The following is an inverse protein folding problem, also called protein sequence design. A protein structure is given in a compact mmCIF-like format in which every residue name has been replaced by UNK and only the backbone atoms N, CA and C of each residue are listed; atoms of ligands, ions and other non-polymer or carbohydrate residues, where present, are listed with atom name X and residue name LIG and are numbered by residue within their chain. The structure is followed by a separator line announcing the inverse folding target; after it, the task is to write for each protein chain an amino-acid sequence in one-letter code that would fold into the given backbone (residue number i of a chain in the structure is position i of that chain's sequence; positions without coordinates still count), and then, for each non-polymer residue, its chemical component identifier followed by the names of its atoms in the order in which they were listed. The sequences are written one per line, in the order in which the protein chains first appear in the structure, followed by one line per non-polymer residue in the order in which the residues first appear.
data_IF_774322854728
#
_entry.id   IF_774322854728
#
_cell.length_a   1.000
_cell.length_b   1.000
_cell.length_c   1.000
_cell.angle_alpha   90.00
_cell.angle_beta   90.00
_cell.angle_gamma   90.00
#
_symmetry.space_group_name_H-M   'P 1'
#
loop_
_entity.id
_entity.type
_entity.pdbx_description
1 polymer ?
#
# COMPACT_ATOMS: atom_id res chain seq x y z
N UNK A 1 -41.81 41.79 -43.40
CA UNK A 1 -42.51 44.01 -43.48
C UNK A 1 -41.50 44.27 -42.10
N UNK A 2 -39.90 44.37 -41.98
CA UNK A 2 -39.67 45.52 -42.56
C UNK A 2 -39.88 47.18 -41.56
N UNK A 3 -39.86 46.77 -40.40
CA UNK A 3 -39.55 48.17 -39.47
C UNK A 3 -37.90 48.26 -39.25
N UNK A 4 -37.47 47.38 -38.92
CA UNK A 4 -35.78 47.09 -38.94
C UNK A 4 -34.88 47.67 -39.84
N UNK A 5 -35.21 47.68 -40.92
CA UNK A 5 -34.53 48.04 -42.09
C UNK A 5 -34.45 49.71 -42.94
N UNK A 6 -35.15 50.75 -42.32
CA UNK A 6 -35.92 51.63 -42.31
C UNK A 6 -34.68 52.62 -41.16
N UNK A 7 -34.50 52.37 -40.18
CA UNK A 7 -33.68 52.92 -38.96
C UNK A 7 -32.57 53.21 -39.34
N UNK A 8 -32.33 51.95 -40.26
CA UNK A 8 -30.62 52.08 -40.97
C UNK A 8 -29.49 53.01 -41.35
N UNK A 9 -31.00 53.06 -42.88
CA UNK A 9 -30.82 53.66 -44.18
C UNK A 9 -30.82 55.46 -43.61
N UNK A 10 -31.39 55.73 -42.35
CA UNK A 10 -31.57 57.52 -42.06
C UNK A 10 -30.39 58.16 -41.14
N UNK A 11 -30.45 57.26 -40.29
CA UNK A 11 -29.06 57.20 -39.45
C UNK A 11 -27.75 57.55 -39.94
N UNK A 12 -27.60 57.05 -41.04
CA UNK A 12 -26.23 56.75 -41.85
C UNK A 12 -25.65 58.07 -42.35
N UNK A 13 -26.24 58.83 -42.79
CA UNK A 13 -25.77 59.85 -43.60
C UNK A 13 -25.45 61.23 -42.39
N UNK A 14 -26.25 61.14 -41.48
CA UNK A 14 -26.28 62.31 -40.37
C UNK A 14 -24.79 62.47 -39.57
N UNK A 15 -24.27 60.68 -39.25
CA UNK A 15 -23.45 60.12 -38.98
C UNK A 15 -21.76 60.91 -39.47
N UNK A 16 -21.80 61.29 -40.50
CA UNK A 16 -20.63 61.42 -41.34
C UNK A 16 -20.26 63.14 -41.35
N UNK A 17 -21.26 64.14 -40.87
CA UNK A 17 -20.82 65.88 -40.90
C UNK A 17 -20.16 66.14 -38.94
N UNK A 18 -20.54 65.25 -38.54
CA UNK A 18 -20.06 65.21 -36.74
C UNK A 18 -18.70 65.40 -36.36
N UNK A 19 -17.97 66.16 -36.11
CA UNK A 19 -16.41 65.78 -35.61
C UNK A 19 -16.48 65.38 -34.89
N UNK A 20 -15.42 64.02 -34.05
CA UNK A 20 -14.90 63.63 -32.89
C UNK A 20 -15.56 63.69 -31.85
N UNK A 21 -15.35 65.47 -31.33
CA UNK A 21 -15.49 66.02 -30.37
C UNK A 21 -17.61 66.00 -30.08
N UNK A 22 -18.19 66.57 -31.19
CA UNK A 22 -19.77 66.56 -30.60
C UNK A 22 -20.22 64.80 -31.08
N UNK A 23 -20.03 64.18 -31.28
CA UNK A 23 -20.11 62.68 -31.36
C UNK A 23 -20.04 62.20 -29.72
N UNK A 24 -19.08 62.63 -28.86
CA UNK A 24 -18.45 62.55 -27.44
C UNK A 24 -19.74 63.07 -26.79
N UNK A 25 -19.93 64.51 -26.90
CA UNK A 25 -20.74 65.12 -26.44
C UNK A 25 -22.19 64.36 -26.52
N UNK A 26 -22.75 64.53 -27.92
CA UNK A 26 -24.26 63.78 -27.86
C UNK A 26 -24.49 62.23 -27.10
N UNK A 27 -23.61 61.36 -26.87
CA UNK A 27 -23.04 60.65 -26.43
C UNK A 27 -23.17 60.59 -24.26
N UNK A 28 -22.28 61.71 -23.99
CA UNK A 28 -22.71 62.29 -22.66
C UNK A 28 -24.25 62.68 -22.51
N UNK A 29 -24.68 63.49 -23.39
CA UNK A 29 -26.07 64.27 -23.61
C UNK A 29 -26.85 63.51 -22.97
N UNK A 30 -26.96 62.00 -23.76
CA UNK A 30 -27.90 60.98 -23.11
C UNK A 30 -27.92 60.24 -22.33
N UNK A 31 -26.56 60.35 -21.18
CA UNK A 31 -26.56 59.65 -20.04
C UNK A 31 -27.18 60.79 -18.78
N UNK A 32 -27.29 61.78 -18.80
CA UNK A 32 -27.41 62.99 -18.49
C UNK A 32 -28.73 63.53 -18.17
N UNK A 33 -29.47 63.66 -18.97
CA UNK A 33 -30.69 64.37 -18.97
C UNK A 33 -32.08 63.40 -19.34
N UNK A 34 -32.46 62.69 -18.32
CA UNK A 34 -33.77 62.53 -18.91
C UNK A 34 -34.33 60.89 -18.73
N UNK A 35 -34.62 60.41 -17.10
CA UNK A 35 -35.43 59.38 -17.28
C UNK A 35 -35.36 57.59 -17.28
N UNK A 36 -33.64 57.46 -18.32
CA UNK A 36 -32.96 56.18 -17.95
C UNK A 36 -32.32 55.77 -16.41
N UNK A 37 -32.05 56.77 -16.06
CA UNK A 37 -31.62 56.22 -14.75
C UNK A 37 -32.52 55.28 -13.67
N UNK A 38 -33.56 55.09 -13.42
CA UNK A 38 -34.49 54.17 -12.53
C UNK A 38 -34.22 52.74 -12.96
N UNK A 39 -34.37 51.95 -14.23
CA UNK A 39 -34.44 50.94 -14.85
C UNK A 39 -32.87 49.99 -14.44
N UNK A 40 -31.84 51.23 -15.02
CA UNK A 40 -30.37 50.72 -14.37
C UNK A 40 -30.08 51.18 -13.03
N UNK A 41 -30.70 51.53 -11.97
CA UNK A 41 -30.62 51.31 -10.52
C UNK A 41 -31.27 50.24 -10.31
N UNK A 42 -32.48 49.74 -10.69
CA UNK A 42 -33.03 48.96 -10.19
C UNK A 42 -32.62 47.68 -10.77
N UNK A 43 -32.19 47.63 -11.73
CA UNK A 43 -31.26 46.81 -12.33
C UNK A 43 -30.08 45.79 -11.91
N UNK A 44 -29.35 47.16 -11.21
CA UNK A 44 -28.15 46.63 -9.89
C UNK A 44 -28.95 46.41 -8.83
N UNK A 45 -29.71 46.63 -8.03
CA UNK A 45 -30.28 46.75 -6.94
C UNK A 45 -30.61 45.07 -7.04
N UNK A 46 -31.79 44.61 -8.16
CA UNK A 46 -31.97 43.21 -8.66
C UNK A 46 -30.94 42.64 -8.23
N UNK A 47 -29.83 42.58 -9.02
CA UNK A 47 -28.28 41.72 -9.25
C UNK A 47 -27.81 41.63 -7.93
N UNK A 48 -27.64 42.54 -6.88
CA UNK A 48 -26.91 42.64 -5.71
C UNK A 48 -28.16 41.85 -4.97
N UNK A 49 -29.43 42.03 -4.60
CA UNK A 49 -30.64 41.12 -4.34
C UNK A 49 -30.42 39.76 -4.50
N UNK A 50 -30.35 39.38 -5.64
CA UNK A 50 -30.08 38.20 -6.31
C UNK A 50 -28.57 37.25 -6.01
N UNK A 51 -27.85 38.37 -5.98
CA UNK A 51 -26.41 37.94 -5.56
C UNK A 51 -25.95 37.45 -4.07
N UNK A 52 -27.18 38.06 -3.45
CA UNK A 52 -26.88 37.85 -2.28
C UNK A 52 -27.81 36.93 -1.56
N UNK A 53 -29.22 36.60 -2.10
CA UNK A 53 -29.47 35.58 -2.24
C UNK A 53 -28.82 34.10 -2.12
N UNK A 54 -28.38 34.01 -3.84
CA UNK A 54 -27.72 33.01 -4.27
C UNK A 54 -26.31 32.51 -2.93
N UNK A 55 -25.43 33.73 -2.55
CA UNK A 55 -24.09 33.82 -1.99
C UNK A 55 -25.16 33.16 -0.59
N UNK A 56 -26.10 33.74 0.13
CA UNK A 56 -26.59 32.93 1.82
C UNK A 56 -26.97 31.48 1.28
N UNK A 57 -27.24 30.94 0.21
CA UNK A 57 -28.12 30.01 -0.40
C UNK A 57 -26.33 28.89 -0.13
N UNK A 58 -25.68 29.45 -1.01
CA UNK A 58 -24.12 28.33 -1.00
C UNK A 58 -23.56 28.36 0.51
N UNK A 59 -23.23 29.80 0.99
CA UNK A 59 -22.84 29.67 2.23
C UNK A 59 -23.83 28.58 3.11
N UNK A 60 -25.12 28.94 3.26
CA UNK A 60 -25.80 28.20 4.00
C UNK A 60 -25.68 26.61 3.68
N UNK A 61 -25.80 26.37 2.24
CA UNK A 61 -25.75 24.68 2.27
C UNK A 61 -24.60 24.30 2.66
N UNK A 62 -23.37 25.09 2.05
CA UNK A 62 -22.27 24.98 3.29
C UNK A 62 -22.47 24.66 4.15
N UNK A 63 -22.67 25.31 4.94
CA UNK A 63 -22.86 25.52 6.30
C UNK A 63 -23.79 24.05 6.87
N UNK A 64 -24.89 23.76 6.45
CA UNK A 64 -25.73 22.43 6.99
C UNK A 64 -24.67 21.21 6.49
N UNK A 65 -24.23 21.03 4.91
CA UNK A 65 -23.50 19.96 4.65
C UNK A 65 -21.91 20.05 5.42
N UNK A 66 -21.42 20.48 6.04
CA UNK A 66 -20.25 20.48 7.01
C UNK A 66 -21.23 20.23 8.37
N UNK A 67 -21.78 20.89 8.92
CA UNK A 67 -23.00 20.03 10.01
C UNK A 67 -22.85 18.13 9.87
N UNK A 68 -23.81 18.36 8.76
CA UNK A 68 -24.19 16.81 8.80
C UNK A 68 -23.02 16.17 8.63
N UNK A 69 -21.53 16.18 7.89
CA UNK A 69 -20.66 15.47 7.60
C UNK A 69 -20.37 14.98 8.99
N UNK A 70 -20.21 16.35 9.94
CA UNK A 70 -19.66 16.40 11.34
C UNK A 70 -20.41 15.49 12.01
N UNK A 71 -21.94 15.72 12.13
CA UNK A 71 -22.96 14.43 12.75
C UNK A 71 -22.70 13.08 12.40
N UNK A 72 -22.57 12.75 10.98
CA UNK A 72 -21.99 11.40 10.23
C UNK A 72 -20.45 10.63 11.24
N UNK A 73 -19.37 11.80 11.34
CA UNK A 73 -18.49 11.78 11.72
C UNK A 73 -18.53 11.07 13.02
N UNK A 74 -19.59 11.45 13.97
CA UNK A 74 -19.81 11.42 15.33
C UNK A 74 -20.23 10.29 15.43
N UNK A 75 -21.16 10.09 14.56
CA UNK A 75 -22.32 8.80 15.02
C UNK A 75 -21.67 7.88 14.32
N UNK A 76 -20.48 7.90 12.95
CA UNK A 76 -20.07 6.58 13.35
C UNK A 76 -18.52 6.10 14.43
N UNK A 77 -18.31 6.96 14.69
CA UNK A 77 -16.84 7.02 15.63
C UNK A 77 -17.78 6.73 17.12
N UNK A 78 -19.18 6.83 17.53
CA UNK A 78 -19.73 6.20 18.64
C UNK A 78 -20.01 4.57 18.41
N UNK A 79 -20.73 4.62 16.70
CA UNK A 79 -20.88 2.94 16.57
C UNK A 79 -19.30 2.33 16.66
N UNK A 80 -18.65 2.64 16.58
CA UNK A 80 -16.95 1.97 16.46
C UNK A 80 -16.41 2.21 18.18
N UNK A 81 -17.61 2.79 19.11
CA UNK A 81 -17.09 2.22 20.74
C UNK A 81 -15.78 3.75 20.92
N UNK A 82 -16.12 4.65 20.40
CA UNK A 82 -15.25 5.69 20.24
C UNK A 82 -16.01 6.50 21.54
N UNK A 83 -15.07 6.85 22.61
CA UNK A 83 -15.40 8.19 23.64
C UNK A 83 -15.57 9.65 22.99
N UNK A 84 -16.26 10.22 23.57
CA UNK A 84 -16.00 11.59 23.41
C UNK A 84 -14.30 12.53 23.19
N UNK A 85 -13.58 11.93 24.04
CA UNK A 85 -12.38 12.18 24.19
C UNK A 85 -11.81 11.91 23.06
N UNK A 86 -11.78 10.11 22.66
CA UNK A 86 -11.41 10.07 21.74
C UNK A 86 -11.62 10.59 20.09
N UNK A 87 -13.55 10.80 19.84
CA UNK A 87 -13.35 11.32 18.94
C UNK A 87 -12.58 13.22 18.90
N UNK A 88 -12.76 13.74 19.86
CA UNK A 88 -11.82 14.93 19.63
C UNK A 88 -10.44 14.68 19.28
N UNK A 89 -9.67 13.70 19.73
CA UNK A 89 -8.55 13.00 19.17
C UNK A 89 -8.08 13.05 18.09
N UNK A 90 -9.17 11.87 17.44
CA UNK A 90 -9.64 11.59 16.63
C UNK A 90 -9.78 12.46 15.15
N UNK A 91 -10.48 13.81 15.40
CA UNK A 91 -10.94 14.49 14.76
C UNK A 91 -9.64 16.00 14.30
N UNK A 92 -8.60 15.93 15.47
CA UNK A 92 -7.26 16.74 15.63
C UNK A 92 -6.75 15.94 14.59
N UNK A 93 -6.05 14.66 14.70
CA UNK A 93 -5.27 13.54 13.76
C UNK A 93 -6.36 13.79 12.33
N UNK A 94 -7.30 14.00 12.04
CA UNK A 94 -8.06 14.01 10.29
C UNK A 94 -7.76 15.50 10.31
N UNK A 95 -7.31 16.48 11.16
CA UNK A 95 -7.01 18.29 10.44
C UNK A 95 -6.04 17.91 10.56
N UNK A 96 -5.06 17.05 10.88
CA UNK A 96 -3.11 16.91 10.53
C UNK A 96 -3.13 16.28 9.35
N UNK A 97 -3.89 15.55 8.95
CA UNK A 97 -3.92 14.78 7.68
C UNK A 97 -4.70 15.67 6.17
N UNK A 98 -5.46 17.08 7.05
CA UNK A 98 -5.98 17.47 5.73
C UNK A 98 -6.83 16.41 4.90
N UNK A 99 -7.85 15.27 5.21
CA UNK A 99 -8.31 14.72 4.22
C UNK A 99 -9.38 14.89 3.82
N UNK A 100 -9.99 15.21 2.77
CA UNK A 100 -11.42 15.35 1.95
C UNK A 100 -12.27 14.27 2.39
N UNK A 101 -12.14 13.61 2.93
CA UNK A 101 -13.47 12.75 3.54
C UNK A 101 -12.98 11.96 5.21
N UNK A 102 -13.05 12.79 5.85
CA UNK A 102 -12.97 12.56 7.13
C UNK A 102 -13.16 10.98 7.54
N UNK A 103 -14.28 10.66 7.11
CA UNK A 103 -15.09 9.03 7.27
C UNK A 103 -14.26 8.10 7.06
N UNK A 104 -13.12 8.53 5.81
CA UNK A 104 -11.87 7.59 5.57
C UNK A 104 -10.89 6.86 7.05
N UNK A 105 -10.81 7.59 7.99
CA UNK A 105 -9.73 7.19 9.00
C UNK A 105 -10.64 6.79 9.84
N UNK A 106 -11.60 5.83 9.65
CA UNK A 106 -12.42 4.60 10.05
C UNK A 106 -12.45 3.19 9.17
N UNK A 107 -12.17 2.99 8.36
CA UNK A 107 -11.92 2.35 7.36
C UNK A 107 -10.62 1.71 7.24
N UNK A 108 -9.41 2.56 7.19
CA UNK A 108 -8.59 3.39 6.26
C UNK A 108 -6.76 2.97 7.52
N UNK A 109 -6.74 2.14 7.37
CA UNK A 109 -5.29 1.86 8.82
C UNK A 109 -4.47 2.50 8.46
N UNK A 110 -4.00 2.05 6.91
CA UNK A 110 -2.87 2.94 6.85
C UNK A 110 -3.26 4.61 6.90
N UNK A 111 -4.02 5.33 7.07
CA UNK A 111 -4.38 6.49 6.63
C UNK A 111 -4.23 6.61 8.55
N UNK A 112 -5.11 6.33 9.20
CA UNK A 112 -4.81 6.18 10.65
C UNK A 112 -3.30 6.32 11.22
N UNK A 113 -2.61 5.37 10.87
CA UNK A 113 -0.92 5.14 11.20
C UNK A 113 -0.52 6.69 10.81
N UNK A 114 -0.90 6.64 9.48
CA UNK A 114 -0.45 8.13 9.25
C UNK A 114 -0.33 9.40 9.75
N UNK A 115 -1.50 9.73 10.15
CA UNK A 115 -2.18 10.64 11.30
C UNK A 115 -1.84 10.39 12.37
N UNK A 116 -1.17 9.17 12.96
CA UNK A 116 -1.27 8.93 14.57
C UNK A 116 0.43 9.65 14.81
N UNK A 117 1.37 8.68 13.44
CA UNK A 117 2.35 9.19 13.19
C UNK A 117 2.87 10.91 13.12
N UNK A 118 1.74 11.41 12.38
CA UNK A 118 2.10 13.04 12.24
C UNK A 118 1.58 13.70 13.75
N UNK A 119 0.29 12.98 14.91
CA UNK A 119 0.23 13.77 16.04
C UNK A 119 1.33 13.62 16.53
N UNK A 120 2.58 12.40 17.05
CA UNK A 120 3.69 12.39 17.64
C UNK A 120 4.52 13.33 17.25
N UNK A 121 4.47 13.64 15.65
CA UNK A 121 5.61 14.41 15.24
C UNK A 121 5.08 16.19 15.17
N UNK A 122 3.91 16.11 15.50
CA UNK A 122 3.42 17.96 15.93
C UNK A 122 4.20 18.28 17.32
N UNK A 123 4.64 19.71 16.87
CA UNK A 123 4.97 20.52 17.76
C UNK A 123 4.59 20.44 18.99
N UNK A 124 3.22 20.25 19.25
CA UNK A 124 2.36 20.53 20.58
C UNK A 124 2.85 19.03 21.42
N UNK A 125 2.78 17.93 20.87
CA UNK A 125 3.46 16.67 21.31
C UNK A 125 4.60 16.72 21.64
N UNK A 126 5.45 16.93 20.51
CA UNK A 126 7.22 16.80 20.88
C UNK A 126 7.32 17.95 21.94
N UNK A 127 6.68 19.30 22.60
CA UNK A 127 6.84 19.85 23.59
C UNK A 127 6.16 18.78 24.90
N UNK A 128 5.40 18.30 24.91
CA UNK A 128 5.03 17.58 26.36
C UNK A 128 5.82 16.90 27.02
N UNK A 129 5.84 16.23 28.21
CA UNK A 129 6.28 15.84 28.73
C UNK A 129 6.70 13.73 28.50
N UNK A 130 7.69 13.51 28.35
CA UNK A 130 7.33 12.04 28.44
C UNK A 130 6.23 11.22 28.75
N UNK A 131 5.99 11.38 30.10
CA UNK A 131 4.84 10.29 30.52
C UNK A 131 3.59 10.92 29.98
N UNK A 132 2.80 12.09 29.55
CA UNK A 132 2.16 12.83 28.82
C UNK A 132 2.28 11.94 27.38
N UNK A 133 3.19 12.33 26.58
CA UNK A 133 3.28 11.23 25.08
C UNK A 133 3.21 9.96 25.47
N UNK A 134 3.98 9.25 26.98
CA UNK A 134 3.25 7.83 26.68
C UNK A 134 1.59 7.91 26.77
N UNK A 135 1.27 8.62 27.77
CA UNK A 135 -0.01 8.70 27.71
C UNK A 135 -0.99 8.68 26.78
N UNK A 136 -0.56 9.67 25.99
CA UNK A 136 -1.12 10.13 24.49
C UNK A 136 -0.85 8.71 23.61
N UNK A 137 0.15 7.76 23.44
CA UNK A 137 0.16 7.12 22.52
C UNK A 137 -0.58 5.67 23.56
N UNK A 138 -0.84 5.73 24.71
CA UNK A 138 -1.97 4.54 25.34
C UNK A 138 -3.10 4.56 24.50
N UNK A 139 -3.60 5.60 24.64
CA UNK A 139 -5.12 6.58 24.10
C UNK A 139 -5.08 6.25 22.51
N UNK A 140 -4.14 6.75 21.72
CA UNK A 140 -3.89 6.45 20.53
C UNK A 140 -4.49 4.78 19.67
N UNK A 141 -3.13 3.86 21.04
CA UNK A 141 -3.47 2.67 20.39
C UNK A 141 -4.84 2.16 20.84
N UNK A 142 -5.21 2.27 21.97
CA UNK A 142 -7.00 2.28 22.43
C UNK A 142 -7.85 2.60 21.13
N UNK A 143 -7.70 4.15 20.66
CA UNK A 143 -8.80 4.03 20.15
C UNK A 143 -9.13 3.21 18.40
N UNK A 144 -7.41 3.19 18.20
CA UNK A 144 -6.93 1.83 16.90
C UNK A 144 -7.83 0.46 17.37
N UNK A 145 -7.73 0.25 18.77
CA UNK A 145 -8.52 -1.56 18.71
C UNK A 145 -9.86 -1.17 18.64
N UNK A 146 -10.48 -0.31 19.25
CA UNK A 146 -11.85 0.55 19.39
C UNK A 146 -12.39 0.27 17.92
N UNK A 147 -11.57 0.82 16.90
CA UNK A 147 -11.83 1.08 15.32
C UNK A 147 -11.74 -0.09 14.54
N UNK A 148 -11.39 -1.42 15.31
CA UNK A 148 -11.14 -2.54 15.00
C UNK A 148 -9.66 -2.66 13.91
N UNK A 149 -9.14 -1.73 13.90
CA UNK A 149 -7.54 -1.56 12.83
C UNK A 149 -6.76 -2.48 13.93
N UNK A 150 -7.18 -3.59 15.00
CA UNK A 150 -6.22 -4.09 15.81
C UNK A 150 -4.78 -3.98 15.44
N UNK A 151 -4.26 -3.09 16.58
CA UNK A 151 -2.80 -3.52 16.83
C UNK A 151 -2.77 -4.87 16.95
N UNK A 152 -2.14 -5.77 16.14
CA UNK A 152 -2.02 -7.76 16.17
C UNK A 152 -1.02 -7.49 17.62
N UNK A 153 -1.63 -7.23 18.90
CA UNK A 153 -0.90 -7.57 20.17
C UNK A 153 -2.32 -8.05 20.73
N UNK A 154 -1.93 -9.49 21.07
CA UNK A 154 -2.40 -10.19 21.80
C UNK A 154 -3.79 -10.87 22.04
N UNK A 155 -4.06 -11.35 21.33
CA UNK A 155 -5.09 -12.63 21.06
C UNK A 155 -4.65 -14.16 20.57
N UNK A 156 -4.79 -14.97 21.62
CA UNK A 156 -4.22 -16.08 21.47
C UNK A 156 -5.03 -16.85 20.24
N UNK A 157 -4.38 -17.39 19.19
CA UNK A 157 -5.01 -18.69 18.05
C UNK A 157 -5.52 -18.05 16.75
N UNK A 158 -4.15 -17.12 16.05
CA UNK A 158 -3.86 -17.03 14.77
C UNK A 158 -2.73 -16.10 14.20
N UNK A 159 -2.18 -16.50 14.90
CA UNK A 159 -0.30 -17.17 14.18
C UNK A 159 -0.06 -16.15 12.90
N UNK A 160 -0.33 -14.64 12.82
CA UNK A 160 0.77 -13.43 12.26
C UNK A 160 1.91 -13.07 12.95
N UNK A 161 2.85 -13.73 13.75
CA UNK A 161 4.50 -13.42 14.00
C UNK A 161 4.73 -12.09 13.72
N UNK A 162 4.40 -10.85 14.52
CA UNK A 162 5.17 -9.73 13.76
C UNK A 162 7.01 -9.73 13.75
N UNK A 163 7.01 -10.79 12.67
CA UNK A 163 8.31 -11.24 12.09
C UNK A 163 9.43 -10.14 12.42
N UNK A 164 10.17 -10.05 13.77
CA UNK A 164 11.43 -9.20 13.78
C UNK A 164 12.95 -9.58 13.69
N UNK A 165 13.66 -9.26 13.33
CA UNK A 165 14.70 -9.35 12.54
C UNK A 165 15.64 -9.65 14.01
N UNK A 166 15.05 -9.09 15.39
CA UNK A 166 15.53 -9.91 16.42
C UNK A 166 15.26 -11.51 16.97
N UNK A 167 13.70 -11.86 15.98
CA UNK A 167 13.70 -13.48 16.25
C UNK A 167 14.71 -14.05 15.40
N UNK A 168 15.97 -13.81 14.78
CA UNK A 168 16.86 -14.61 14.39
C UNK A 168 17.86 -14.51 15.31
N UNK A 169 18.14 -16.29 15.73
CA UNK A 169 19.28 -16.82 15.83
C UNK A 169 20.56 -16.66 15.85
N UNK A 170 21.37 -16.04 16.86
CA UNK A 170 22.84 -16.17 16.57
C UNK A 170 23.40 -17.02 16.48
N UNK A 171 24.19 -17.39 14.55
CA UNK A 171 24.63 -18.48 13.79
C UNK A 171 23.90 -18.78 13.09
N UNK A 172 22.85 -18.27 12.96
CA UNK A 172 21.55 -17.98 11.57
C UNK A 172 22.44 -17.61 10.23
N UNK A 173 22.65 -18.33 9.00
CA UNK A 173 23.27 -18.01 7.68
C UNK A 173 22.03 -17.08 6.86
N UNK A 174 21.84 -16.21 6.46
CA UNK A 174 21.49 -15.07 5.74
C UNK A 174 22.30 -14.24 4.65
N UNK A 175 21.44 -14.12 3.89
CA UNK A 175 22.47 -13.11 2.67
C UNK A 175 21.61 -11.97 2.81
N UNK A 176 22.87 -10.83 2.25
CA UNK A 176 22.73 -9.84 2.20
C UNK A 176 22.92 -8.84 0.54
N UNK A 177 21.48 -8.27 0.58
CA UNK A 177 21.99 -7.63 -0.73
C UNK A 177 21.92 -5.93 -0.31
N UNK A 178 23.00 -5.59 -0.84
CA UNK A 178 23.00 -3.83 -0.81
C UNK A 178 22.27 -3.35 -1.98
N UNK A 179 21.50 -2.45 -1.83
CA UNK A 179 20.59 -1.70 -2.75
C UNK A 179 21.83 -1.56 -4.01
N UNK A 180 22.83 -0.70 -3.85
CA UNK A 180 23.57 -0.33 -5.28
C UNK A 180 24.05 -1.73 -5.79
N UNK A 181 24.15 -2.76 -5.51
CA UNK A 181 24.69 -4.03 -6.13
C UNK A 181 23.62 -5.22 -6.10
N UNK A 182 23.90 -5.59 -7.43
CA UNK A 182 22.86 -7.00 -7.67
C UNK A 182 23.60 -8.45 -6.53
N UNK A 183 24.17 -8.61 -6.31
CA UNK A 183 24.72 -9.95 -6.04
C UNK A 183 24.70 -9.96 -4.72
N UNK A 184 24.02 -10.96 -4.50
CA UNK A 184 23.56 -11.06 -3.03
C UNK A 184 24.98 -11.79 -2.02
N UNK A 185 25.73 -11.31 -1.02
CA UNK A 185 26.34 -11.65 -0.28
C UNK A 185 26.66 -12.75 1.17
N UNK A 186 26.79 -13.63 1.33
CA UNK A 186 26.76 -14.30 2.13
C UNK A 186 26.95 -14.23 3.71
N UNK A 187 26.17 -13.91 4.64
CA UNK A 187 27.29 -14.10 5.97
C UNK A 187 26.18 -14.74 7.24
N UNK A 188 26.63 -15.27 8.68
CA UNK A 188 26.06 -14.90 10.02
C UNK A 188 26.04 -14.52 11.00
N UNK A 189 24.82 -14.08 11.37
CA UNK A 189 24.48 -13.37 12.51
C UNK A 189 25.32 -13.82 13.96
N UNK A 190 26.38 -12.62 13.99
CA UNK A 190 27.97 -12.87 15.10
C UNK A 190 27.26 -12.62 16.23
N UNK A 191 26.16 -11.29 16.25
CA UNK A 191 26.02 -10.72 17.70
C UNK A 191 24.24 -10.03 17.19
N UNK A 192 24.28 -9.94 18.49
CA UNK A 192 22.36 -9.25 18.68
C UNK A 192 22.26 -8.57 19.89
N UNK A 193 21.90 -7.42 19.71
CA UNK A 193 21.76 -6.43 21.25
C UNK A 193 20.27 -5.91 21.19
N UNK A 194 20.10 -4.73 21.58
CA UNK A 194 18.58 -4.76 22.17
C UNK A 194 18.27 -3.51 20.62
N UNK A 195 19.36 -2.83 20.30
CA UNK A 195 19.01 -2.44 18.87
C UNK A 195 19.57 -2.33 17.73
N UNK A 196 20.47 -3.36 17.79
CA UNK A 196 21.42 -3.12 16.82
C UNK A 196 21.78 -5.13 16.65
N UNK A 197 22.03 -5.53 15.20
CA UNK A 197 22.90 -6.66 15.09
C UNK A 197 23.70 -6.77 14.29
N UNK A 198 24.68 -7.96 14.31
CA UNK A 198 25.86 -7.40 13.76
C UNK A 198 26.13 -9.20 12.87
N UNK A 199 26.71 -9.02 11.57
CA UNK A 199 26.50 -9.69 10.33
C UNK A 199 27.75 -10.06 10.40
N UNK A 200 28.59 -11.05 10.14
CA UNK A 200 30.09 -11.46 9.91
C UNK A 200 29.72 -11.95 8.29
N UNK A 201 29.54 -11.04 7.07
CA UNK A 201 29.94 -11.91 5.86
C UNK A 201 31.17 -11.99 5.04
N UNK A 202 30.86 -13.11 5.03
CA UNK A 202 31.70 -14.10 3.98
C UNK A 202 32.99 -14.08 3.30
N UNK A 203 32.96 -12.51 3.01
CA UNK A 203 33.68 -11.62 1.50
C UNK A 203 32.97 -10.20 2.24
N UNK A 204 34.04 -9.20 2.04
CA UNK A 204 34.54 -8.22 2.25
C UNK A 204 33.29 -7.40 1.54
N UNK A 205 32.45 -6.55 2.37
CA UNK A 205 31.09 -5.61 1.71
C UNK A 205 31.87 -3.91 0.98
N UNK A 206 31.76 -3.74 0.10
CA UNK A 206 32.04 -2.40 -0.10
C UNK A 206 30.83 -1.74 0.31
N UNK A 207 30.70 -1.51 1.30
CA UNK A 207 29.32 -0.78 1.52
C UNK A 207 29.37 0.55 2.52
N UNK A 208 29.25 1.57 2.79
CA UNK A 208 29.04 2.68 3.66
C UNK A 208 28.03 2.85 4.72
N UNK A 209 28.57 3.67 5.64
CA UNK A 209 27.22 3.72 6.87
C UNK A 209 26.29 4.59 6.45
N UNK A 210 25.26 4.18 6.76
CA UNK A 210 23.77 4.97 6.10
C UNK A 210 23.27 4.14 4.86
N UNK A 211 23.72 3.36 4.13
CA UNK A 211 23.60 2.41 3.04
C UNK A 211 22.30 1.40 3.61
N UNK A 212 21.11 1.76 2.62
CA UNK A 212 20.25 0.43 2.96
C UNK A 212 20.55 -0.44 1.90
N UNK A 213 19.91 -1.71 2.60
CA UNK A 213 20.27 -3.10 2.28
C UNK A 213 18.71 -4.14 2.52
N UNK A 214 18.69 -4.66 1.69
CA UNK A 214 17.84 -6.19 1.98
C UNK A 214 18.62 -7.69 2.51
N UNK A 215 17.89 -7.70 3.98
CA UNK A 215 18.81 -8.86 4.82
C UNK A 215 17.42 -10.22 4.39
N UNK A 216 18.11 -11.46 3.42
CA UNK A 216 17.10 -12.52 3.65
C UNK A 216 17.46 -13.74 4.25
N UNK A 217 16.45 -13.94 5.17
CA UNK A 217 16.84 -15.28 6.48
C UNK A 217 16.01 -16.08 5.76
N UNK A 218 16.58 -17.32 5.35
CA UNK A 218 15.86 -18.63 5.07
C UNK A 218 15.48 -19.63 6.20
N UNK A 219 13.94 -19.77 6.27
CA UNK A 219 13.58 -20.24 7.23
C UNK A 219 12.61 -21.66 6.31
N UNK A 220 13.55 -22.85 6.35
CA UNK A 220 12.37 -24.11 5.76
C UNK A 220 11.92 -23.62 4.62
N UNK A 221 10.86 -23.83 4.29
CA UNK A 221 10.57 -23.57 2.70
C UNK A 221 10.55 -22.31 2.89
N UNK A 222 10.53 -21.17 3.37
CA UNK A 222 10.07 -19.84 3.06
C UNK A 222 11.06 -19.04 3.40
N UNK A 223 11.22 -17.74 3.42
CA UNK A 223 12.63 -16.80 3.52
C UNK A 223 11.96 -15.62 4.24
N UNK A 224 12.30 -14.93 5.23
CA UNK A 224 12.37 -13.71 5.94
C UNK A 224 12.65 -12.94 4.85
N UNK A 225 12.41 -11.77 4.72
CA UNK A 225 12.96 -10.46 3.66
C UNK A 225 12.88 -9.40 4.42
N UNK A 226 13.68 -8.22 4.83
CA UNK A 226 13.61 -7.11 5.31
C UNK A 226 14.80 -5.71 4.74
N UNK A 227 14.41 -4.79 4.63
CA UNK A 227 15.26 -3.62 4.66
C UNK A 227 15.72 -2.78 5.70
N UNK A 228 16.76 -2.43 5.85
CA UNK A 228 17.46 -2.24 7.38
C UNK A 228 18.67 -1.50 6.33
N UNK A 229 19.17 -0.35 7.39
CA UNK A 229 20.43 0.44 7.04
C UNK A 229 21.46 -0.12 7.68
N UNK A 230 22.79 0.10 6.99
CA UNK A 230 23.98 0.06 7.44
C UNK A 230 24.29 0.58 8.76
N UNK A 231 24.94 0.55 9.95
CA UNK A 231 24.97 1.58 10.93
C UNK A 231 26.58 1.71 10.84
N UNK A 232 27.29 0.25 10.68
CA UNK A 232 28.89 0.21 10.68
C UNK A 232 28.60 -1.06 9.71
N UNK A 233 30.10 -0.41 9.09
CA UNK A 233 30.53 -1.65 7.67
C UNK A 233 32.38 -1.38 8.09
N UNK A 234 32.90 -2.83 8.69
CA UNK A 234 34.09 -3.19 9.21
C UNK A 234 34.65 -4.55 8.75
N UNK A 235 35.08 -4.13 7.41
CA UNK A 235 35.48 -5.17 6.65
C UNK A 235 34.68 -6.22 6.33
N UNK A 236 34.45 -7.25 7.09
CA UNK A 236 33.55 -8.56 7.07
C UNK A 236 32.65 -8.10 8.11
N UNK A 237 32.94 -7.40 8.79
CA UNK A 237 31.78 -7.20 9.96
C UNK A 237 30.84 -6.31 9.47
N UNK A 238 29.41 -6.54 9.94
CA UNK A 238 28.10 -5.37 9.28
C UNK A 238 27.16 -5.08 10.48
N UNK A 239 27.41 -3.75 11.15
CA UNK A 239 26.04 -3.55 11.52
C UNK A 239 24.80 -3.32 10.99
N UNK A 240 24.01 -3.56 11.92
CA UNK A 240 22.56 -3.10 11.15
C UNK A 240 21.61 -2.19 12.38
N UNK A 241 20.91 -2.02 11.86
CA UNK A 241 19.20 -1.50 13.10
C UNK A 241 18.22 -2.58 12.69
N UNK A 242 17.85 -3.19 14.28
CA UNK A 242 16.78 -3.84 13.81
C UNK A 242 15.62 -3.43 13.14
N UNK A 243 14.35 -4.17 12.72
CA UNK A 243 13.58 -3.92 12.06
C UNK A 243 12.20 -4.79 12.61
N UNK A 244 11.18 -3.91 12.74
CA UNK A 244 9.65 -4.97 12.64
C UNK A 244 9.46 -4.69 11.28
N UNK A 245 9.50 -4.28 10.38
CA UNK A 245 9.17 -4.40 9.16
C UNK A 245 9.61 -5.68 7.96
N UNK A 246 9.31 -7.13 8.47
CA UNK A 246 9.97 -7.97 7.96
C UNK A 246 8.47 -8.49 7.08
N UNK A 247 9.04 -9.09 5.93
CA UNK A 247 8.02 -9.94 4.84
C UNK A 247 8.57 -11.18 4.29
N UNK A 248 7.29 -11.95 5.28
CA UNK A 248 7.40 -13.90 4.64
C UNK A 248 7.45 -14.02 3.21
N UNK A 249 8.24 -14.18 2.77
CA UNK A 249 8.04 -14.41 1.21
C UNK A 249 8.59 -16.58 1.48
N UNK A 250 7.24 -16.70 0.35
CA UNK A 250 6.73 -17.84 0.37
C UNK A 250 7.72 -18.11 -1.15
N UNK A 251 9.10 -18.90 -0.94
CA UNK A 251 9.86 -19.15 -2.17
C UNK A 251 9.28 -19.90 -3.05
N UNK A 252 8.07 -20.52 -3.02
CA UNK A 252 7.28 -21.38 -4.01
C UNK A 252 6.10 -20.87 -4.16
N UNK A 253 6.57 -20.54 -5.18
CA UNK A 253 5.12 -20.19 -6.53
C UNK A 253 3.65 -20.81 -6.06
N UNK A 254 3.56 -22.59 -6.11
CA UNK A 254 2.50 -23.12 -5.11
C UNK A 254 2.96 -24.20 -3.74
N UNK A 255 2.05 -24.02 -2.99
CA UNK A 255 2.03 -24.27 -2.03
C UNK A 255 2.30 -25.96 -2.14
N UNK A 256 3.06 -27.59 -1.34
CA UNK A 256 3.17 -28.34 -1.15
C UNK A 256 2.59 -28.98 0.19
N UNK A 257 2.02 -29.47 -0.44
CA UNK A 257 0.65 -30.67 0.80
C UNK A 257 1.67 -31.79 0.53
N UNK A 258 2.23 -32.32 1.93
CA UNK A 258 2.07 -33.59 2.47
C UNK A 258 1.24 -34.83 2.31
N UNK A 259 1.45 -35.95 1.77
CA UNK A 259 0.62 -36.88 1.26
C UNK A 259 1.67 -38.72 1.64
N UNK A 260 0.49 -39.66 2.30
CA UNK A 260 1.10 -40.54 1.65
C UNK A 260 0.58 -41.57 1.02
N UNK A 261 0.92 -41.51 -0.42
CA UNK A 261 -0.17 -42.17 -1.26
C UNK A 261 1.21 -43.41 -2.27
N UNK A 262 0.47 -44.16 -2.45
CA UNK A 262 1.04 -45.28 -3.46
C UNK A 262 1.15 -44.48 -4.70
N UNK A 263 2.37 -44.79 -5.58
CA UNK A 263 2.40 -44.21 -7.16
C UNK A 263 3.29 -44.99 -7.83
N UNK A 264 3.53 -44.81 -8.97
CA UNK A 264 4.52 -45.88 -9.97
C UNK A 264 5.18 -45.13 -10.74
N UNK A 265 5.86 -45.18 -11.15
CA UNK A 265 7.53 -44.34 -11.64
C UNK A 265 8.38 -45.37 -12.46
N UNK A 266 8.59 -45.24 -13.57
CA UNK A 266 9.54 -45.70 -14.58
C UNK A 266 10.05 -44.99 -14.51
N UNK A 267 11.71 -45.33 -15.88
CA UNK A 267 12.24 -44.54 -16.32
C UNK A 267 11.61 -44.47 -17.60
N UNK A 268 11.74 -43.24 -18.23
CA UNK A 268 11.39 -42.67 -19.73
C UNK A 268 12.54 -42.45 -20.67
N UNK A 269 12.52 -43.65 -21.58
CA UNK A 269 13.61 -43.22 -22.56
C UNK A 269 13.02 -42.69 -23.75
N UNK A 270 13.42 -41.44 -24.10
CA UNK A 270 12.82 -40.77 -25.36
C UNK A 270 13.89 -41.05 -26.55
N UNK A 271 14.81 -41.31 -26.18
CA UNK A 271 16.03 -41.35 -27.30
C UNK A 271 17.06 -42.64 -26.78
N UNK A 272 16.88 -43.67 -27.29
CA UNK A 272 18.06 -44.79 -26.49
C UNK A 272 18.28 -44.83 -28.60
N UNK A 273 19.33 -45.13 -29.04
CA UNK A 273 20.32 -45.09 -30.03
C UNK A 273 19.99 -46.92 -30.29
N UNK A 274 19.92 -47.07 -29.19
CA UNK A 274 19.80 -48.78 -28.93
C UNK A 274 18.05 -49.07 -29.39
N UNK A 275 17.98 -49.84 -30.54
CA UNK A 275 16.86 -50.21 -31.35
C UNK A 275 15.95 -51.65 -30.48
N UNK A 276 16.44 -51.68 -28.51
CA UNK A 276 15.75 -52.35 -27.92
C UNK A 276 15.24 -51.28 -27.18
N UNK A 277 14.10 -50.59 -27.38
CA UNK A 277 13.30 -49.89 -26.90
C UNK A 277 12.39 -50.89 -25.47
N UNK A 278 12.93 -51.23 -24.53
CA UNK A 278 12.09 -52.01 -23.40
C UNK A 278 11.28 -51.03 -22.88
N UNK A 279 9.95 -52.27 -22.92
CA UNK A 279 8.99 -51.43 -22.28
C UNK A 279 9.25 -50.97 -20.68
N UNK A 280 8.94 -49.73 -20.48
CA UNK A 280 8.82 -48.86 -19.36
C UNK A 280 8.49 -49.79 -18.08
N UNK A 281 9.49 -50.10 -17.26
CA UNK A 281 9.45 -51.11 -15.87
C UNK A 281 8.61 -50.53 -14.95
N UNK A 282 7.86 -50.35 -14.53
CA UNK A 282 7.15 -49.24 -13.53
C UNK A 282 7.27 -49.95 -11.67
N UNK A 283 8.09 -49.39 -11.21
CA UNK A 283 8.48 -49.64 -9.89
C UNK A 283 7.33 -49.18 -9.09
N UNK A 284 7.00 -49.77 -7.46
CA UNK A 284 6.12 -48.81 -6.47
C UNK A 284 7.00 -48.14 -5.97
N UNK A 285 6.14 -47.08 -5.27
CA UNK A 285 6.68 -45.71 -4.49
C UNK A 285 5.84 -45.19 -4.03
N UNK A 286 6.21 -44.11 -2.80
CA UNK A 286 5.61 -43.52 -2.17
C UNK A 286 5.85 -42.09 -2.74
N UNK A 287 4.66 -41.24 -2.60
CA UNK A 287 4.24 -40.19 -2.66
C UNK A 287 4.67 -39.49 -1.56
N UNK A 288 5.10 -38.64 -1.10
CA UNK A 288 5.65 -37.94 -0.14
C UNK A 288 5.20 -36.47 0.13
N UNK A 289 4.95 -36.00 -1.15
CA UNK A 289 4.93 -34.17 -1.23
C UNK A 289 4.18 -33.82 -2.63
N UNK A 290 3.34 -33.16 -2.80
CA UNK A 290 2.41 -33.19 -4.02
C UNK A 290 2.44 -31.10 -4.46
N UNK A 291 2.90 -30.66 -5.05
CA UNK A 291 2.59 -29.35 -5.24
C UNK A 291 2.39 -28.80 -6.45
N UNK A 292 2.01 -27.75 -7.13
CA UNK A 292 1.81 -27.30 -8.25
C UNK A 292 2.41 -27.96 -9.34
N UNK A 293 3.39 -27.74 -9.96
CA UNK A 293 4.20 -28.60 -10.78
C UNK A 293 5.55 -29.92 -10.55
N UNK A 294 5.28 -30.11 -9.13
CA UNK A 294 6.42 -30.83 -9.06
C UNK A 294 6.02 -32.52 -7.62
N UNK A 295 6.50 -32.95 -7.65
CA UNK A 295 6.17 -34.37 -6.80
C UNK A 295 7.48 -34.71 -5.85
N UNK A 296 7.66 -34.84 -4.47
CA UNK A 296 8.42 -35.59 -3.56
C UNK A 296 8.38 -37.18 -3.82
N UNK A 297 8.55 -38.11 -4.14
CA UNK A 297 8.82 -39.57 -4.14
C UNK A 297 9.97 -39.65 -3.80
N UNK A 298 9.61 -40.92 -2.77
CA UNK A 298 10.28 -42.12 -1.82
C UNK A 298 10.49 -43.14 -2.69
N UNK A 299 11.77 -43.20 -3.13
CA UNK A 299 11.86 -44.45 -4.46
C UNK A 299 13.08 -45.20 -4.31
N UNK A 300 13.53 -46.87 -4.55
CA UNK A 300 14.36 -47.24 -4.81
C UNK A 300 15.06 -47.23 -5.95
N UNK A 301 14.56 -46.19 -6.65
CA UNK A 301 15.24 -46.01 -8.08
C UNK A 301 16.12 -44.81 -8.12
N UNK A 302 17.15 -45.04 -8.37
CA UNK A 302 18.41 -44.28 -8.86
C UNK A 302 18.38 -43.49 -9.82
N UNK A 303 17.64 -42.65 -10.17
CA UNK A 303 18.07 -41.80 -11.13
C UNK A 303 18.89 -41.00 -11.42
N UNK A 304 19.35 -40.53 -12.21
CA UNK A 304 20.40 -39.00 -12.37
C UNK A 304 19.43 -37.22 -12.56
N UNK A 305 19.81 -36.46 -12.06
CA UNK A 305 19.41 -35.31 -12.06
C UNK A 305 19.42 -34.79 -13.45
N UNK A 306 18.06 -33.96 -14.09
CA UNK A 306 17.91 -33.86 -15.44
C UNK A 306 17.12 -34.94 -16.13
N UNK A 307 17.11 -36.11 -15.75
CA UNK A 307 16.80 -37.62 -16.21
C UNK A 307 15.45 -37.39 -16.29
N UNK A 308 14.19 -38.06 -17.35
CA UNK A 308 13.09 -38.14 -17.34
C UNK A 308 12.26 -39.22 -16.91
N UNK A 309 11.21 -39.27 -16.00
CA UNK A 309 10.77 -40.23 -15.45
C UNK A 309 8.75 -40.42 -15.65
N UNK A 310 8.65 -41.31 -16.21
CA UNK A 310 7.24 -41.60 -16.18
C UNK A 310 6.26 -41.69 -15.03
N UNK A 311 5.36 -41.08 -14.19
CA UNK A 311 5.11 -40.82 -12.59
C UNK A 311 3.47 -41.41 -13.10
N UNK A 312 2.95 -42.30 -12.30
CA UNK A 312 1.19 -42.73 -12.66
C UNK A 312 1.04 -43.05 -11.04
N UNK A 313 -0.08 -42.12 -10.11
CA UNK A 313 -0.46 -42.24 -8.88
C UNK A 313 -2.00 -41.74 -8.75
N UNK A 314 -2.44 -42.54 -8.08
CA UNK A 314 -3.91 -42.39 -7.24
C UNK A 314 -4.43 -41.27 -6.33
N UNK A 315 -4.90 -40.21 -6.90
CA UNK A 315 -5.32 -39.30 -5.91
C UNK A 315 -6.73 -39.34 -4.92
N UNK A 316 -7.50 -39.83 -5.93
CA UNK A 316 -8.58 -40.46 -5.27
C UNK A 316 -9.58 -41.33 -5.68
N UNK A 317 -10.56 -42.01 -5.14
CA UNK A 317 -11.15 -43.70 -5.58
C UNK A 317 -10.85 -43.16 -7.59
N UNK A 318 -11.53 -42.26 -7.92
CA UNK A 318 -11.57 -42.06 -9.35
C UNK A 318 -10.78 -41.06 -9.83
N UNK A 319 -9.45 -40.57 -9.23
CA UNK A 319 -8.70 -39.91 -10.22
C UNK A 319 -7.13 -40.41 -9.96
N UNK A 320 -7.05 -40.80 -11.36
CA UNK A 320 -5.45 -41.31 -11.51
C UNK A 320 -4.99 -39.55 -12.32
N UNK A 321 -3.48 -39.76 -11.96
CA UNK A 321 -2.69 -39.00 -12.30
C UNK A 321 -1.47 -39.58 -13.06
N UNK A 322 -1.18 -39.02 -14.28
CA UNK A 322 -0.10 -39.60 -15.09
C UNK A 322 0.39 -38.31 -15.73
N UNK A 323 1.70 -38.30 -15.31
CA UNK A 323 2.76 -37.14 -16.43
C UNK A 323 4.31 -38.07 -16.02
N UNK A 324 5.12 -36.99 -17.33
CA UNK A 324 6.33 -36.65 -17.12
C UNK A 324 7.42 -35.93 -16.65
N UNK A 325 8.00 -36.37 -14.94
CA UNK A 325 8.90 -35.67 -14.87
C UNK A 325 10.01 -35.49 -15.28
N UNK A 326 10.98 -34.42 -14.58
CA UNK A 326 12.49 -34.47 -14.47
C UNK A 326 12.74 -34.62 -13.16
N UNK A 327 13.65 -35.42 -12.61
CA UNK A 327 14.62 -35.17 -11.44
C UNK A 327 15.19 -34.09 -11.60
N UNK A 328 15.03 -33.60 -10.45
CA UNK A 328 15.72 -32.02 -9.67
C UNK A 328 16.72 -32.11 -8.88
N UNK A 329 16.60 -33.27 -7.94
CA UNK A 329 17.16 -33.88 -6.79
C UNK A 329 16.90 -35.02 -6.37
N UNK A 330 17.89 -35.33 -5.31
CA UNK A 330 17.86 -36.70 -5.01
C UNK A 330 18.14 -36.44 -3.06
#
# INVERSE_FOLDING_TARGET
MNACVLISELLLPMSRTLTGPERWEAMQGAWLLGGGASWAGTMVALLVLVGGVVLGAVLGYGYIRRRKESEAFIDQGSHAGLGENDLKLLRYMVGLMNLKDPATIYTAEGLFNQAATRLMRDHRTIAMSPAMQAELNAQVQSMREKLGFRARLLSEESGENLISSRQIAIGSKIFITPQKYSEAVKGTIVETGDSEFVIEADEALSCRSGDDCVIRYSIGASAWEFETQIVRCEQKKVTFNHTYRSRLINRRKFPRVSVDRLAHIARFPLFSDDMQQETPEFIPTRLRQIGGPGLLLQASLRGRVGEKILVATRLATNQLVQGVGRIRRQ
#
